data_IF_361425568273
#
_entry.id   IF_361425568273
#
_cell.length_a   1.000
_cell.length_b   1.000
_cell.length_c   1.000
_cell.angle_alpha   90.00
_cell.angle_beta   90.00
_cell.angle_gamma   90.00
#
_symmetry.space_group_name_H-M   'P 1'
#
loop_
_entity.id
_entity.type
_entity.pdbx_description
1 polymer ?
#
# COMPACT_ATOMS: atom_id res chain seq x y z
N UNK A 1 12.04 53.81 -9.39
CA UNK A 1 12.47 52.67 -9.61
C UNK A 1 13.52 52.78 -11.16
N UNK A 2 14.91 53.24 -11.02
CA UNK A 2 15.39 53.57 -12.22
C UNK A 2 15.63 52.38 -13.28
N UNK A 3 15.11 52.44 -14.74
CA UNK A 3 15.69 51.48 -15.73
C UNK A 3 16.90 51.56 -15.87
N UNK A 4 17.63 49.85 -15.66
CA UNK A 4 19.01 49.72 -15.97
C UNK A 4 19.76 50.52 -16.88
N UNK A 5 21.06 50.67 -17.67
CA UNK A 5 21.59 50.97 -18.09
C UNK A 5 21.20 50.83 -19.52
N UNK A 6 20.54 51.09 -20.82
CA UNK A 6 20.40 51.19 -21.98
C UNK A 6 21.50 50.31 -22.62
N UNK A 7 21.48 48.95 -22.91
CA UNK A 7 21.57 48.82 -23.86
C UNK A 7 21.94 49.31 -24.93
N UNK A 8 22.96 50.12 -25.69
CA UNK A 8 23.14 50.60 -27.33
C UNK A 8 22.85 50.20 -28.49
N UNK A 9 22.46 48.73 -27.70
CA UNK A 9 21.55 48.07 -29.24
C UNK A 9 20.18 48.35 -29.54
N UNK A 10 19.57 48.70 -30.79
CA UNK A 10 18.50 48.65 -30.53
C UNK A 10 17.49 47.76 -30.78
N UNK A 11 18.09 46.39 -30.88
CA UNK A 11 17.17 45.02 -31.11
C UNK A 11 17.27 44.31 -30.03
N UNK A 12 17.99 44.83 -28.92
CA UNK A 12 17.97 44.33 -26.85
C UNK A 12 17.22 45.36 -26.45
N UNK A 13 16.74 46.57 -26.86
CA UNK A 13 15.49 47.49 -26.33
C UNK A 13 14.06 46.73 -26.37
N UNK A 14 13.56 46.55 -25.79
CA UNK A 14 11.98 46.14 -25.55
C UNK A 14 11.22 47.01 -26.01
N UNK A 15 11.71 48.13 -25.96
CA UNK A 15 10.50 49.57 -26.72
C UNK A 15 10.91 50.00 -28.06
N UNK A 16 12.14 49.46 -28.77
CA UNK A 16 12.64 49.89 -30.10
C UNK A 16 11.53 49.29 -30.51
N UNK A 17 11.23 49.83 -32.37
CA UNK A 17 10.57 49.28 -33.10
C UNK A 17 11.11 47.69 -34.00
N UNK A 18 12.83 48.06 -34.21
CA UNK A 18 13.45 47.03 -34.28
C UNK A 18 14.06 45.88 -33.22
N UNK A 19 13.21 45.91 -32.44
CA UNK A 19 13.49 44.50 -31.21
C UNK A 19 13.53 43.27 -31.98
N UNK A 20 14.65 42.58 -31.66
CA UNK A 20 14.71 41.19 -31.77
C UNK A 20 14.49 39.99 -30.98
N UNK A 21 13.37 39.51 -30.74
CA UNK A 21 12.79 38.62 -29.84
C UNK A 21 13.69 37.46 -29.81
N UNK A 22 14.59 37.27 -30.73
CA UNK A 22 15.47 35.58 -30.92
C UNK A 22 16.50 36.20 -29.92
N UNK A 23 17.20 37.48 -30.40
CA UNK A 23 18.64 38.15 -30.00
C UNK A 23 18.50 38.22 -28.50
N UNK A 24 17.34 38.63 -27.71
CA UNK A 24 16.85 39.08 -26.40
C UNK A 24 16.89 37.48 -25.82
N UNK A 25 16.17 36.59 -26.58
CA UNK A 25 16.08 35.18 -25.86
C UNK A 25 17.62 34.41 -25.70
N UNK A 26 18.39 35.01 -26.44
CA UNK A 26 19.75 34.44 -26.60
C UNK A 26 20.98 35.18 -26.17
N UNK A 27 20.58 36.42 -25.31
CA UNK A 27 21.32 37.26 -24.46
C UNK A 27 21.22 37.20 -22.87
N UNK A 28 22.08 36.32 -22.29
CA UNK A 28 22.32 36.22 -21.31
C UNK A 28 22.05 36.72 -20.53
N UNK A 29 20.89 37.25 -19.28
CA UNK A 29 21.22 38.33 -18.21
C UNK A 29 19.78 39.43 -18.56
N UNK A 30 19.75 39.27 -19.34
CA UNK A 30 18.74 40.50 -20.48
C UNK A 30 17.39 40.24 -19.83
N UNK A 31 17.23 41.38 -18.95
CA UNK A 31 15.85 41.63 -17.69
C UNK A 31 14.85 42.92 -18.61
N UNK A 32 13.62 41.91 -18.62
CA UNK A 32 12.00 42.69 -19.37
C UNK A 32 12.03 43.58 -18.23
N UNK A 33 11.39 45.03 -18.92
CA UNK A 33 11.64 46.19 -17.87
C UNK A 33 10.79 46.04 -16.92
N UNK A 34 9.85 45.03 -16.52
CA UNK A 34 9.27 45.12 -15.81
C UNK A 34 9.73 43.39 -14.80
N UNK A 35 10.38 43.42 -14.13
CA UNK A 35 10.97 41.64 -13.86
C UNK A 35 9.82 41.20 -12.93
N UNK A 36 9.26 41.95 -12.14
CA UNK A 36 8.34 41.55 -11.19
C UNK A 36 6.75 40.56 -12.15
N UNK A 37 6.76 40.85 -13.01
CA UNK A 37 5.71 40.00 -14.35
C UNK A 37 5.32 38.61 -13.97
N UNK A 38 4.18 38.37 -13.56
CA UNK A 38 4.21 36.57 -13.59
C UNK A 38 3.77 36.64 -15.39
N UNK A 39 5.06 35.21 -15.78
CA UNK A 39 5.12 35.18 -16.93
C UNK A 39 3.57 34.51 -17.97
N UNK A 40 3.32 35.06 -19.08
CA UNK A 40 1.74 34.06 -19.61
C UNK A 40 2.37 33.25 -20.18
N UNK A 41 2.73 32.21 -19.64
CA UNK A 41 3.21 30.46 -19.90
C UNK A 41 2.48 30.10 -21.10
N UNK A 42 1.54 30.74 -21.43
CA UNK A 42 0.72 30.06 -22.11
C UNK A 42 -0.46 30.61 -23.08
N UNK A 43 -0.33 30.50 -24.48
CA UNK A 43 -1.92 31.21 -25.31
C UNK A 43 -2.95 31.88 -24.44
N UNK A 44 -3.65 30.64 -23.64
CA UNK A 44 -4.98 31.10 -22.94
C UNK A 44 -4.44 32.19 -21.99
N UNK A 45 -3.32 32.22 -21.36
CA UNK A 45 -3.44 33.40 -20.41
C UNK A 45 -3.12 34.78 -21.56
N UNK A 46 -2.62 34.48 -22.26
CA UNK A 46 -2.20 35.85 -23.30
C UNK A 46 -3.57 36.26 -23.72
N UNK A 47 -4.70 35.53 -23.71
CA UNK A 47 -6.08 36.15 -23.81
C UNK A 47 -6.93 37.24 -23.08
N UNK A 48 -6.27 36.96 -21.47
CA UNK A 48 -6.61 38.05 -21.02
C UNK A 48 -5.93 39.39 -21.23
N UNK A 49 -5.35 40.03 -21.84
CA UNK A 49 -4.21 40.92 -21.76
C UNK A 49 -5.04 41.27 -23.84
N UNK A 50 -5.59 40.86 -24.58
CA UNK A 50 -6.32 41.23 -25.36
C UNK A 50 -7.59 42.35 -25.39
N UNK A 51 -7.48 43.51 -26.24
CA UNK A 51 -8.43 44.06 -26.47
C UNK A 51 -9.89 43.36 -26.67
N UNK A 52 -11.03 44.14 -25.73
CA UNK A 52 -12.12 43.38 -25.66
C UNK A 52 -12.93 43.24 -27.33
N UNK A 53 -12.54 43.95 -28.38
CA UNK A 53 -13.14 43.87 -29.91
C UNK A 53 -12.41 42.76 -30.48
N UNK A 54 -11.33 41.97 -29.92
CA UNK A 54 -10.33 40.82 -30.45
C UNK A 54 -11.29 39.87 -30.04
N UNK A 55 -11.56 38.86 -31.80
CA UNK A 55 -12.04 37.85 -31.58
C UNK A 55 -11.52 36.50 -30.37
N UNK A 56 -10.40 36.66 -30.29
CA UNK A 56 -9.48 35.99 -29.82
C UNK A 56 -9.18 36.25 -28.39
N UNK A 57 -10.01 37.51 -27.92
CA UNK A 57 -10.14 37.59 -26.62
C UNK A 57 -10.63 37.08 -25.24
N UNK A 58 -10.58 36.85 -24.19
CA UNK A 58 -10.89 36.43 -23.08
C UNK A 58 -12.51 36.83 -23.09
N UNK A 59 -12.28 38.24 -23.50
CA UNK A 59 -14.05 38.83 -23.00
C UNK A 59 -14.97 38.07 -24.29
N UNK A 60 -14.33 38.20 -25.53
CA UNK A 60 -15.27 37.64 -26.73
C UNK A 60 -15.32 35.98 -26.60
N UNK A 61 -14.10 35.57 -25.95
CA UNK A 61 -14.95 34.10 -25.67
C UNK A 61 -15.68 33.50 -24.85
N UNK A 62 -16.00 34.31 -23.37
CA UNK A 62 -16.41 34.19 -22.29
C UNK A 62 -18.28 35.20 -22.84
N UNK A 63 -18.28 35.98 -23.89
CA UNK A 63 -19.02 36.21 -23.67
C UNK A 63 -20.09 35.27 -25.33
N UNK A 64 -19.68 34.57 -25.70
CA UNK A 64 -19.82 33.64 -26.91
C UNK A 64 -19.96 32.18 -25.93
N UNK A 65 -19.47 32.08 -24.85
CA UNK A 65 -19.38 30.82 -23.84
C UNK A 65 -19.90 31.39 -22.39
N UNK A 66 -20.98 31.54 -22.22
CA UNK A 66 -21.33 31.91 -21.02
C UNK A 66 -21.51 30.91 -20.16
N UNK A 67 -20.77 31.07 -18.69
CA UNK A 67 -20.86 30.33 -17.96
C UNK A 67 -21.94 29.83 -17.37
N UNK A 68 -22.33 27.99 -17.46
CA UNK A 68 -23.42 28.11 -16.96
C UNK A 68 -23.88 28.40 -15.74
N UNK A 69 -25.03 28.35 -15.18
CA UNK A 69 -25.38 28.92 -14.28
C UNK A 69 -25.19 27.95 -12.63
N UNK A 70 -24.37 28.18 -11.89
CA UNK A 70 -23.61 27.46 -10.96
C UNK A 70 -25.05 26.66 -10.35
N UNK A 71 -25.35 25.56 -10.41
CA UNK A 71 -26.40 25.06 -9.85
C UNK A 71 -26.50 25.22 -8.36
N UNK A 72 -27.66 25.34 -7.60
CA UNK A 72 -27.38 25.38 -6.15
C UNK A 72 -26.40 23.98 -5.60
N UNK A 73 -26.63 23.00 -6.04
CA UNK A 73 -25.89 22.09 -5.29
C UNK A 73 -24.28 21.93 -5.68
N UNK A 74 -24.28 22.30 -6.46
CA UNK A 74 -22.30 23.03 -6.73
C UNK A 74 -21.91 23.81 -5.58
N UNK A 75 -22.99 24.55 -5.35
CA UNK A 75 -22.45 25.91 -4.16
C UNK A 75 -22.54 25.50 -2.89
N UNK A 76 -23.30 24.17 -2.57
CA UNK A 76 -23.24 23.46 -1.62
C UNK A 76 -22.55 22.45 -1.44
N UNK A 77 -21.75 21.45 -2.31
CA UNK A 77 -21.00 20.74 -2.47
C UNK A 77 -19.71 21.27 -2.28
N UNK A 78 -19.62 22.65 -2.77
CA UNK A 78 -17.98 23.75 -2.30
C UNK A 78 -18.05 24.11 -0.92
N UNK A 79 -18.82 24.86 -0.30
CA UNK A 79 -19.39 25.17 0.76
C UNK A 79 -18.47 23.74 1.29
N UNK A 80 -19.56 22.78 1.90
CA UNK A 80 -19.17 21.34 2.28
C UNK A 80 -17.96 21.27 2.43
N UNK A 81 -16.96 21.15 0.70
CA UNK A 81 -15.90 20.58 0.74
C UNK A 81 -14.92 21.61 0.99
N UNK A 82 -15.47 23.29 1.00
CA UNK A 82 -13.70 24.27 1.79
C UNK A 82 -14.53 23.76 3.38
N UNK A 83 -15.34 23.84 3.42
CA UNK A 83 -15.81 23.79 5.44
C UNK A 83 -14.83 22.00 5.81
N UNK A 84 -14.77 21.19 5.10
CA UNK A 84 -13.89 20.26 5.43
C UNK A 84 -12.72 19.94 5.40
N UNK A 85 -12.36 20.39 4.05
CA UNK A 85 -10.45 20.92 4.32
C UNK A 85 -9.81 22.14 5.15
N UNK A 86 -11.31 22.89 6.25
CA UNK A 86 -10.72 23.39 6.62
C UNK A 86 -10.57 23.20 8.47
N UNK A 87 -11.77 22.26 8.47
CA UNK A 87 -11.14 21.50 9.67
C UNK A 87 -10.77 20.60 9.38
N UNK A 88 -9.44 19.67 8.56
CA UNK A 88 -8.45 18.92 8.35
C UNK A 88 -7.42 20.23 8.55
N UNK A 89 -7.20 20.69 7.99
CA UNK A 89 -6.21 21.94 8.31
C UNK A 89 -6.13 22.28 9.73
N UNK A 90 -7.21 23.07 10.41
CA UNK A 90 -7.51 23.05 11.87
C UNK A 90 -7.03 22.16 12.65
N UNK A 91 -7.13 20.67 12.15
CA UNK A 91 -7.22 19.63 12.82
C UNK A 91 -5.59 19.36 13.41
N UNK A 92 -4.84 19.48 11.67
CA UNK A 92 -3.65 19.10 11.56
C UNK A 92 -2.46 20.34 12.51
N UNK A 93 -3.20 21.39 12.66
CA UNK A 93 -2.21 22.51 13.20
C UNK A 93 -2.37 22.61 14.68
N UNK A 94 -3.57 22.11 14.91
CA UNK A 94 -3.78 21.56 16.75
C UNK A 94 -3.19 20.52 16.65
N UNK A 95 -2.90 19.81 15.95
CA UNK A 95 -1.54 18.04 16.20
C UNK A 95 -0.17 18.90 16.29
N UNK A 96 0.10 19.75 15.45
CA UNK A 96 1.26 20.11 16.01
C UNK A 96 1.50 21.42 16.91
N UNK A 97 1.02 21.84 17.05
CA UNK A 97 0.89 22.71 18.43
C UNK A 97 0.88 21.99 19.74
N UNK A 98 0.33 20.56 19.55
CA UNK A 98 0.25 19.84 20.76
C UNK A 98 1.78 19.48 21.18
N UNK A 99 2.59 19.32 20.82
CA UNK A 99 4.08 18.71 20.81
C UNK A 99 4.36 17.66 20.15
N UNK A 100 5.18 17.04 20.58
CA UNK A 100 5.25 15.31 20.06
C UNK A 100 4.56 14.43 20.45
N UNK A 101 4.12 13.44 19.55
CA UNK A 101 2.64 12.63 20.08
C UNK A 101 3.32 11.47 21.50
N UNK A 102 2.78 11.38 21.87
CA UNK A 102 3.20 10.00 22.87
C UNK A 102 3.62 8.63 22.75
N UNK A 103 3.62 8.69 21.23
CA UNK A 103 3.81 7.41 20.54
C UNK A 103 5.77 8.34 20.36
N UNK A 104 6.17 9.20 19.68
CA UNK A 104 6.79 9.85 20.22
C UNK A 104 7.89 10.27 21.14
N UNK A 105 6.90 10.49 22.43
CA UNK A 105 7.57 10.37 24.02
C UNK A 105 8.47 8.83 23.78
N UNK A 106 7.58 8.26 23.92
CA UNK A 106 7.55 6.63 24.10
C UNK A 106 9.65 6.07 23.35
N UNK A 107 9.52 6.13 22.26
CA UNK A 107 10.63 6.35 21.08
C UNK A 107 11.36 7.34 21.54
N UNK A 108 11.67 8.51 21.91
CA UNK A 108 12.89 9.46 22.74
C UNK A 108 12.97 8.92 23.86
N UNK A 109 12.63 7.61 25.02
CA UNK A 109 12.67 7.74 26.42
C UNK A 109 13.87 6.59 25.88
N UNK A 110 13.91 5.53 24.90
CA UNK A 110 14.70 4.69 24.56
C UNK A 110 15.73 4.71 24.22
N UNK A 111 16.94 5.30 24.73
CA UNK A 111 18.24 6.00 24.53
C UNK A 111 19.40 4.69 24.06
N UNK A 112 19.38 3.72 24.65
CA UNK A 112 20.13 2.43 24.46
C UNK A 112 19.82 1.05 24.39
N UNK A 113 20.03 0.24 23.84
CA UNK A 113 19.99 -1.19 24.13
C UNK A 113 19.09 -1.51 22.40
N UNK A 114 18.96 -2.90 22.72
CA UNK A 114 18.15 -3.35 21.26
C UNK A 114 16.60 -3.03 20.58
N UNK A 115 16.03 -2.10 21.45
CA UNK A 115 15.00 -1.39 20.84
C UNK A 115 15.58 -0.27 19.88
N UNK A 116 17.05 0.70 20.07
CA UNK A 116 17.37 0.90 19.08
C UNK A 116 16.92 0.82 17.74
N UNK A 117 17.21 -0.76 17.35
CA UNK A 117 16.97 -1.05 15.86
C UNK A 117 15.68 -0.42 15.77
N UNK A 118 14.41 -0.75 16.87
CA UNK A 118 12.58 -0.31 16.51
C UNK A 118 12.72 0.89 16.06
N UNK A 119 13.29 1.82 17.36
CA UNK A 119 13.35 3.43 17.05
C UNK A 119 13.88 3.94 15.77
N UNK A 120 15.04 3.58 15.25
CA UNK A 120 15.67 4.01 13.93
C UNK A 120 14.91 3.34 12.73
N UNK A 121 13.58 2.63 12.81
CA UNK A 121 12.81 1.81 12.12
C UNK A 121 11.52 2.62 11.85
N UNK A 122 11.31 2.81 13.24
CA UNK A 122 10.22 3.70 13.53
C UNK A 122 10.11 5.36 13.00
N UNK A 123 11.26 6.03 13.13
CA UNK A 123 11.95 7.52 13.13
C UNK A 123 11.68 7.50 11.17
N UNK A 124 12.62 6.35 10.63
CA UNK A 124 12.64 6.55 9.12
C UNK A 124 11.48 6.07 8.73
N UNK A 125 10.49 5.28 9.44
CA UNK A 125 9.34 4.06 8.94
C UNK A 125 9.37 3.55 7.73
N UNK A 126 10.15 2.66 8.19
CA UNK A 126 11.02 1.90 7.31
C UNK A 126 9.89 0.14 7.19
N UNK A 127 9.89 -0.24 6.37
CA UNK A 127 9.52 -1.66 6.44
C UNK A 127 10.32 -2.51 7.20
N UNK A 128 9.70 -3.42 8.04
CA UNK A 128 10.29 -4.21 8.92
C UNK A 128 9.62 -6.20 9.00
N UNK A 129 10.03 -6.99 8.58
CA UNK A 129 9.48 -8.10 9.34
C UNK A 129 10.03 -9.06 10.61
N UNK A 130 8.65 -9.17 10.87
CA UNK A 130 8.60 -9.85 12.57
C UNK A 130 8.03 -11.14 12.56
N UNK A 131 8.84 -11.93 13.07
CA UNK A 131 8.62 -13.74 12.89
C UNK A 131 6.94 -14.04 14.57
N UNK A 132 6.27 -14.14 14.30
CA UNK A 132 5.49 -14.58 15.12
C UNK A 132 5.29 -16.01 15.70
N UNK A 133 5.41 -16.15 16.88
CA UNK A 133 5.08 -17.68 17.46
C UNK A 133 3.62 -17.99 18.37
N UNK A 134 3.08 -19.15 18.02
CA UNK A 134 1.89 -19.50 19.02
C UNK A 134 2.91 -20.45 19.94
N UNK A 135 1.95 -21.38 20.89
CA UNK A 135 2.14 -21.97 21.80
C UNK A 135 2.97 -23.18 21.49
N UNK A 136 3.73 -23.46 20.65
CA UNK A 136 4.27 -24.54 20.34
C UNK A 136 5.06 -24.64 19.30
N UNK A 137 5.33 -23.86 18.34
CA UNK A 137 6.48 -22.95 17.72
C UNK A 137 5.93 -21.76 16.55
N UNK A 138 6.63 -22.06 15.56
CA UNK A 138 6.18 -20.39 15.08
C UNK A 138 4.92 -20.45 13.68
N UNK A 139 4.21 -19.76 13.91
CA UNK A 139 2.73 -19.32 13.38
C UNK A 139 2.87 -18.76 12.22
N UNK A 140 3.98 -17.59 11.76
CA UNK A 140 4.26 -17.24 10.84
C UNK A 140 4.57 -15.51 10.79
N UNK A 141 4.96 -14.94 9.84
CA UNK A 141 5.60 -13.76 9.54
C UNK A 141 5.21 -12.66 9.09
N UNK A 142 5.05 -11.79 9.36
CA UNK A 142 4.19 -10.13 9.02
C UNK A 142 5.45 -9.32 8.54
N UNK A 143 4.99 -8.83 7.32
CA UNK A 143 5.95 -7.76 6.74
C UNK A 143 5.68 -7.18 6.71
N UNK A 144 5.30 -5.46 7.13
CA UNK A 144 4.84 -3.81 7.28
C UNK A 144 5.43 -2.73 7.72
N UNK A 145 5.11 -1.79 7.86
CA UNK A 145 5.69 -0.97 7.74
C UNK A 145 5.44 -0.51 9.25
N UNK A 146 6.43 0.11 10.23
CA UNK A 146 6.03 0.03 11.58
C UNK A 146 5.66 1.37 11.76
N UNK A 147 4.67 1.71 12.99
CA UNK A 147 4.02 2.37 13.31
C UNK A 147 3.89 3.34 14.42
N UNK A 148 3.99 1.96 15.22
CA UNK A 148 4.45 1.93 16.83
C UNK A 148 4.87 1.37 17.26
N UNK A 149 6.02 1.24 18.29
CA UNK A 149 6.57 0.29 19.32
C UNK A 149 6.75 0.67 21.10
N UNK A 150 6.71 -0.23 21.56
CA UNK A 150 6.76 -0.18 22.94
C UNK A 150 7.65 -0.78 23.58
N UNK A 151 7.70 -0.64 25.25
CA UNK A 151 9.21 -1.48 25.48
C UNK A 151 9.00 -2.88 25.78
N UNK A 152 7.66 -3.35 25.92
CA UNK A 152 7.08 -4.87 25.89
C UNK A 152 7.36 -5.51 24.23
N UNK A 153 7.58 -4.64 23.46
CA UNK A 153 7.91 -5.16 22.12
C UNK A 153 6.19 -5.02 21.70
N UNK A 154 5.22 -4.51 21.79
CA UNK A 154 3.95 -4.25 20.75
C UNK A 154 4.23 -3.68 20.11
N UNK A 155 3.73 -4.26 18.75
CA UNK A 155 3.91 -3.40 17.55
C UNK A 155 2.81 -3.01 17.01
N UNK A 156 2.74 -1.52 16.37
CA UNK A 156 1.79 -1.60 15.16
C UNK A 156 2.30 -0.95 13.91
N UNK A 157 1.89 -2.54 13.12
CA UNK A 157 2.04 -2.13 11.87
C UNK A 157 1.20 -2.03 10.60
N UNK A 158 1.42 -1.39 9.68
CA UNK A 158 0.63 -0.80 8.51
C UNK A 158 1.37 -1.40 7.40
N UNK A 159 -0.31 -1.51 6.54
CA UNK A 159 0.23 -2.05 5.39
C UNK A 159 0.86 -3.75 5.03
N UNK A 160 0.34 -4.45 5.92
CA UNK A 160 1.00 -5.71 6.58
C UNK A 160 0.42 -6.70 5.26
N UNK A 161 1.54 -7.54 5.17
CA UNK A 161 1.55 -9.11 4.13
C UNK A 161 2.03 -9.74 5.38
N UNK A 162 0.73 -11.00 5.73
CA UNK A 162 1.12 -11.82 6.53
C UNK A 162 0.91 -13.72 5.80
N UNK A 163 2.14 -14.14 6.39
CA UNK A 163 2.29 -15.64 5.80
C UNK A 163 2.21 -16.02 6.87
N UNK A 164 1.34 -16.96 7.47
CA UNK A 164 0.50 -17.95 8.36
C UNK A 164 0.26 -19.43 8.27
N UNK A 165 0.42 -20.57 8.92
CA UNK A 165 0.36 -21.86 8.50
C UNK A 165 -0.96 -22.23 9.47
N UNK A 166 -2.07 -22.62 9.35
CA UNK A 166 -3.07 -23.29 9.07
C UNK A 166 -2.74 -24.71 9.33
N UNK A 167 -3.15 -25.80 10.64
CA UNK A 167 -3.25 -26.83 10.58
C UNK A 167 -4.61 -27.42 10.07
N UNK A 168 -4.85 -28.14 8.58
CA UNK A 168 -6.18 -28.30 8.44
C UNK A 168 -6.07 -29.80 8.67
N UNK A 169 -7.36 -30.51 8.73
CA UNK A 169 -7.94 -32.00 8.96
C UNK A 169 -8.64 -32.13 7.38
N UNK A 170 -7.89 -32.98 6.90
CA UNK A 170 -7.62 -33.39 5.31
C UNK A 170 -8.20 -34.97 5.21
N UNK A 171 -8.81 -35.34 4.30
CA UNK A 171 -9.19 -36.54 4.34
C UNK A 171 -8.09 -37.26 3.43
N UNK A 172 -7.77 -38.68 3.67
CA UNK A 172 -7.16 -39.95 3.05
C UNK A 172 -7.71 -40.89 3.03
N UNK A 173 -7.88 -40.96 1.67
CA UNK A 173 -8.79 -42.32 1.14
C UNK A 173 -7.11 -43.07 0.69
N UNK A 174 -7.58 -44.56 1.63
CA UNK A 174 -6.60 -45.52 1.29
C UNK A 174 -7.49 -47.24 0.95
N UNK A 175 -7.02 -47.84 0.12
CA UNK A 175 -7.40 -48.72 -0.37
C UNK A 175 -6.93 -49.46 0.87
N UNK A 176 -7.76 -50.37 1.16
CA UNK A 176 -7.74 -51.30 2.40
C UNK A 176 -8.18 -52.50 1.89
N UNK A 177 -7.31 -53.58 1.75
CA UNK A 177 -8.01 -54.92 1.52
C UNK A 177 -8.83 -55.34 2.99
N UNK A 178 -9.87 -55.09 2.84
CA UNK A 178 -10.93 -56.09 3.48
C UNK A 178 -11.03 -57.57 3.41
N UNK A 179 -10.32 -58.48 4.25
CA UNK A 179 -11.53 -60.19 3.96
C UNK A 179 -12.29 -60.04 5.04
N UNK A 180 -13.58 -60.52 4.34
CA UNK A 180 -14.52 -61.05 5.09
C UNK A 180 -15.04 -62.72 4.54
N UNK A 181 -15.39 -63.21 5.77
CA UNK A 181 -15.97 -63.99 5.30
C UNK A 181 -17.11 -64.55 4.84
N UNK A 182 -17.45 -64.96 3.54
CA UNK A 182 -18.76 -65.23 2.82
C UNK A 182 -19.50 -66.32 3.96
N UNK A 183 -20.54 -65.55 4.62
CA UNK A 183 -21.25 -66.79 5.42
C UNK A 183 -22.50 -67.00 4.36
N UNK A 184 -21.95 -68.35 3.48
CA UNK A 184 -22.96 -68.77 2.83
C UNK A 184 -24.11 -69.48 3.75
N UNK A 185 -25.07 -68.74 4.13
CA UNK A 185 -26.02 -69.32 4.79
C UNK A 185 -27.14 -69.78 3.58
N UNK A 186 -26.73 -71.20 3.27
CA UNK A 186 -28.04 -72.34 2.56
C UNK A 186 -29.19 -72.53 3.65
N UNK A 187 -29.92 -72.19 3.86
CA UNK A 187 -31.04 -72.24 4.40
C UNK A 187 -31.45 -73.56 3.51
N UNK A 188 -31.08 -74.77 4.08
CA UNK A 188 -31.79 -75.87 3.91
C UNK A 188 -31.91 -77.15 4.46
N UNK A 189 -32.86 -77.66 5.55
CA UNK A 189 -32.45 -78.82 6.28
C UNK A 189 -32.68 -80.19 5.72
N UNK A 190 -32.23 -81.43 6.43
CA UNK A 190 -32.47 -82.50 6.49
C UNK A 190 -30.84 -83.33 5.67
N UNK A 191 -30.45 -83.82 6.52
CA UNK A 191 -29.77 -85.22 6.46
C UNK A 191 -28.97 -85.88 5.99
N UNK A 192 -27.37 -85.96 6.33
CA UNK A 192 -26.78 -87.34 5.78
C UNK A 192 -25.73 -87.37 6.53
N UNK A 193 -24.76 -88.49 7.38
CA UNK A 193 -23.70 -87.63 7.91
C UNK A 193 -22.62 -88.37 6.90
N UNK A 194 -21.66 -87.30 6.14
CA UNK A 194 -20.40 -88.21 5.58
C UNK A 194 -19.16 -86.99 5.49
N UNK A 195 -17.94 -87.73 5.88
CA UNK A 195 -16.72 -87.36 5.53
C UNK A 195 -16.06 -85.93 6.23
N UNK A 196 -14.85 -85.95 6.50
CA UNK A 196 -13.59 -85.19 6.45
C UNK A 196 -13.83 -84.24 5.41
N UNK A 197 -14.43 -83.41 4.72
CA UNK A 197 -13.68 -82.72 3.70
C UNK A 197 -13.08 -81.56 4.43
N UNK A 198 -12.40 -81.06 3.43
CA UNK A 198 -11.36 -79.78 3.70
C UNK A 198 -12.21 -78.28 3.97
N UNK A 199 -12.18 -77.71 5.03
CA UNK A 199 -13.41 -76.33 5.23
C UNK A 199 -11.88 -74.96 4.52
N UNK A 200 -12.73 -75.64 2.94
CA UNK A 200 -11.82 -74.33 2.32
C UNK A 200 -12.78 -72.74 2.65
N UNK A 201 -12.20 -72.07 3.66
CA UNK A 201 -12.34 -70.84 3.61
C UNK A 201 -12.27 -70.08 2.91
N UNK A 202 -13.55 -70.12 1.95
CA UNK A 202 -13.65 -69.24 0.85
C UNK A 202 -13.73 -67.85 1.23
N UNK A 203 -12.62 -67.06 1.69
CA UNK A 203 -12.27 -66.02 2.14
C UNK A 203 -12.18 -64.68 1.17
N UNK A 204 -13.51 -64.07 0.92
CA UNK A 204 -13.47 -63.12 -0.26
C UNK A 204 -12.86 -62.20 -0.09
N UNK A 205 -11.84 -61.64 -0.77
CA UNK A 205 -10.62 -60.48 -0.31
C UNK A 205 -11.48 -59.35 -1.08
N UNK A 206 -11.80 -58.32 -0.21
CA UNK A 206 -12.70 -56.86 -1.36
C UNK A 206 -11.47 -55.93 -0.97
N UNK A 207 -11.30 -54.96 -2.04
CA UNK A 207 -10.73 -53.72 -1.36
C UNK A 207 -11.62 -52.62 -1.32
N UNK A 208 -11.48 -52.34 -0.50
CA UNK A 208 -12.37 -51.12 -0.10
C UNK A 208 -11.85 -49.48 0.28
N UNK A 209 -12.11 -48.37 -0.15
CA UNK A 209 -11.96 -47.35 0.22
C UNK A 209 -12.27 -46.64 1.50
N UNK A 210 -11.51 -46.56 2.30
CA UNK A 210 -11.39 -46.28 4.04
C UNK A 210 -10.57 -45.48 3.88
N UNK A 211 -11.49 -44.20 4.16
CA UNK A 211 -11.24 -42.56 4.35
C UNK A 211 -10.70 -42.40 5.71
N UNK A 212 -9.62 -42.03 6.09
CA UNK A 212 -9.15 -41.46 7.33
C UNK A 212 -8.40 -39.98 7.50
N UNK A 213 -8.99 -39.15 8.49
CA UNK A 213 -8.26 -38.30 9.00
C UNK A 213 -7.00 -37.74 9.10
N UNK A 214 -6.78 -37.12 8.16
CA UNK A 214 -4.93 -36.74 8.43
C UNK A 214 -5.09 -35.04 9.05
N UNK A 215 -3.64 -34.71 9.88
CA UNK A 215 -3.50 -33.30 9.26
C UNK A 215 -2.21 -32.80 8.33
N UNK A 216 -2.69 -31.29 7.84
CA UNK A 216 -1.81 -30.99 7.06
C UNK A 216 -1.77 -29.49 7.41
N UNK A 217 -0.35 -29.26 7.43
CA UNK A 217 -0.02 -27.64 7.35
C UNK A 217 -0.10 -26.84 6.41
N UNK A 218 -0.83 -26.12 6.12
CA UNK A 218 -1.17 -25.22 4.89
C UNK A 218 -0.77 -23.73 4.97
N UNK A 219 0.07 -23.20 4.45
CA UNK A 219 0.86 -22.22 4.30
C UNK A 219 -0.48 -21.19 3.79
N UNK A 220 -0.55 -20.28 4.73
CA UNK A 220 -1.88 -19.07 3.76
C UNK A 220 -0.79 -17.80 3.69
N UNK A 221 -0.94 -16.65 3.10
CA UNK A 221 -0.99 -14.91 2.88
C UNK A 221 -2.33 -14.29 3.08
N UNK A 222 -1.82 -13.18 3.76
CA UNK A 222 -3.27 -12.77 3.30
C UNK A 222 -2.80 -11.10 3.64
N UNK A 223 -3.39 -9.74 3.07
CA UNK A 223 -3.79 -8.60 3.11
C UNK A 223 -4.22 -7.81 4.26
N UNK A 224 -3.49 -6.81 5.09
CA UNK A 224 -3.85 -6.12 6.24
C UNK A 224 -3.84 -5.08 6.38
N UNK A 225 -4.88 -3.78 6.41
CA UNK A 225 -3.90 -2.66 6.24
C UNK A 225 -3.40 -2.18 7.63
N UNK A 226 -4.10 -2.55 8.59
CA UNK A 226 -3.28 -1.85 10.04
C UNK A 226 -3.59 -3.46 10.54
N UNK A 227 -1.84 -4.03 11.70
CA UNK A 227 -2.28 -4.70 12.75
C UNK A 227 -1.49 -4.40 13.84
N UNK A 228 -2.17 -4.64 15.08
CA UNK A 228 -0.89 -5.00 16.32
C UNK A 228 -1.08 -5.97 16.90
N UNK A 229 0.36 -6.45 17.19
CA UNK A 229 1.28 -7.80 17.15
C UNK A 229 1.54 -7.14 18.84
N UNK A 230 0.88 -8.55 19.25
CA UNK A 230 1.48 -8.94 20.34
C UNK A 230 2.66 -8.83 20.97
N UNK A 231 3.78 -8.52 21.99
CA UNK A 231 5.05 -8.82 22.09
C UNK A 231 5.53 -10.35 22.72
N UNK A 232 4.59 -10.70 23.35
CA UNK A 232 4.70 -12.64 23.69
C UNK A 232 4.61 -13.12 23.13
N UNK A 233 4.00 -13.02 21.40
CA UNK A 233 4.07 -13.71 20.46
C UNK A 233 5.08 -13.58 19.38
N UNK A 234 6.16 -12.31 19.51
CA UNK A 234 7.00 -11.73 18.69
C UNK A 234 8.54 -12.86 19.15
N UNK A 235 9.02 -13.31 17.99
CA UNK A 235 10.52 -14.20 18.41
C UNK A 235 11.12 -13.31 17.96
N UNK A 236 11.26 -12.72 16.73
CA UNK A 236 12.01 -11.95 15.88
C UNK A 236 11.66 -10.64 15.12
N UNK A 237 12.71 -9.88 15.10
CA UNK A 237 12.57 -8.23 13.94
C UNK A 237 13.45 -8.02 13.37
N UNK A 238 13.22 -8.09 11.87
CA UNK A 238 14.50 -7.93 11.06
C UNK A 238 14.18 -7.09 9.88
N UNK A 239 15.17 -5.94 9.78
CA UNK A 239 14.53 -4.47 8.60
C UNK A 239 14.07 -5.21 7.60
N UNK A 240 13.67 -4.93 6.50
CA UNK A 240 13.22 -5.38 5.30
C UNK A 240 14.56 -5.39 4.36
N UNK A 241 15.41 -4.14 4.50
CA UNK A 241 16.29 -3.17 4.19
C UNK A 241 17.12 -3.25 4.78
N UNK A 242 18.53 -3.32 4.37
CA UNK A 242 19.75 -3.50 5.35
C UNK A 242 19.81 -1.87 5.83
N UNK A 243 20.26 -1.30 6.89
CA UNK A 243 20.47 -0.02 7.47
C UNK A 243 21.46 0.29 6.76
N UNK A 244 21.48 1.01 5.68
CA UNK A 244 22.62 1.48 4.62
C UNK A 244 22.04 1.58 3.13
N UNK A 245 21.28 0.75 2.71
CA UNK A 245 20.37 0.75 1.54
C UNK A 245 19.64 1.38 1.18
N UNK A 246 20.21 2.73 0.55
CA UNK A 246 19.00 4.21 -0.15
C UNK A 246 18.53 3.94 -0.89
N UNK A 247 17.42 3.95 -1.29
CA UNK A 247 16.73 3.62 -2.02
C UNK A 247 17.64 3.77 -3.81
N UNK A 248 18.39 3.22 -4.21
CA UNK A 248 18.90 3.56 -5.72
C UNK A 248 17.09 3.29 -6.37
N UNK A 249 16.59 4.70 -7.06
CA UNK A 249 15.60 4.71 -7.77
C UNK A 249 16.10 4.16 -9.08
N UNK A 250 15.38 3.64 -9.67
CA UNK A 250 15.90 3.25 -11.18
C UNK A 250 15.28 4.35 -11.86
N UNK A 251 16.47 4.65 -12.19
CA UNK A 251 16.49 5.71 -13.60
C UNK A 251 16.19 5.79 -14.98
N UNK A 252 15.51 6.41 -15.19
CA UNK A 252 14.56 6.18 -16.85
C UNK A 252 15.76 6.48 -17.91
N UNK A 253 15.81 5.44 -18.87
CA UNK A 253 16.66 5.46 -19.99
C UNK A 253 16.11 6.62 -20.33
N UNK A 254 17.52 7.19 -21.08
CA UNK A 254 17.15 8.73 -21.97
C UNK A 254 17.52 8.20 -23.79
#
# INVERSE_FOLDING_TARGET
MLPGPPSQDPELDFFSPHFNAQKALATIGLQPPMPRVRPLDNVVKCRAILPADIPQSRAAYLARNPRPQRSEAAIQNEATSRHRKIAVQSRQEQTALRGPSMLDRIAQRIKDGPLLLLKACYQQKRTIRVVTRHARGIRGTATGTLRAFDKFMNLVLQDVEEVYTVLLKVPHTKLVTVTSAVNTLDDDAFGNPVETGEIGENMQTRRVEKTRWGRKQEVRRRKIKTVFLRGDSIVLVSPVAPLGAAALQPGDPS
#
